data_IF_447714866883
#
_entry.id   IF_447714866883
#
_cell.length_a   1.000
_cell.length_b   1.000
_cell.length_c   1.000
_cell.angle_alpha   90.00
_cell.angle_beta   90.00
_cell.angle_gamma   90.00
#
_symmetry.space_group_name_H-M   'P 1'
#
loop_
_entity.id
_entity.type
_entity.pdbx_description
1 polymer ?
#
# COMPACT_ATOMS: atom_id res chain seq x y z
N UNK A 1 10.87 6.96 5.10
CA UNK A 1 10.85 5.25 4.77
C UNK A 1 9.47 5.06 5.77
N UNK A 2 9.32 4.04 4.48
CA UNK A 2 8.12 3.21 4.68
C UNK A 2 8.01 2.12 5.96
N UNK A 3 6.63 2.45 6.43
CA UNK A 3 6.34 1.75 7.36
C UNK A 3 5.18 0.94 7.45
N UNK A 4 4.90 -0.52 8.51
CA UNK A 4 3.36 -1.16 8.05
C UNK A 4 3.22 -0.17 9.54
N UNK A 5 1.29 0.23 9.10
CA UNK A 5 0.36 0.88 9.81
C UNK A 5 -0.24 -0.38 10.34
N UNK A 6 -0.84 -0.21 11.20
CA UNK A 6 -2.05 -0.97 11.97
C UNK A 6 -3.14 -0.43 11.89
N UNK A 7 -4.05 -0.61 10.90
CA UNK A 7 -5.49 -0.22 10.94
C UNK A 7 -6.43 -1.43 10.69
N UNK A 8 -7.38 -2.05 11.82
CA UNK A 8 -7.85 -3.09 11.91
C UNK A 8 -7.04 -4.11 11.44
N UNK A 9 -7.55 -5.29 10.54
CA UNK A 9 -6.54 -6.67 10.62
C UNK A 9 -5.76 -6.56 9.11
N UNK A 10 -5.99 -5.22 8.67
CA UNK A 10 -5.65 -5.26 7.22
C UNK A 10 -3.73 -5.04 7.49
N UNK A 11 -3.19 -5.84 6.71
CA UNK A 11 -1.72 -5.34 6.02
C UNK A 11 -1.25 -4.24 5.60
N UNK A 12 -1.18 -3.00 5.88
CA UNK A 12 -1.01 -2.04 5.46
C UNK A 12 0.47 -1.16 5.37
N UNK A 13 0.97 -0.83 4.27
CA UNK A 13 2.06 0.19 4.28
C UNK A 13 2.07 1.74 3.84
N UNK A 14 2.49 2.21 4.64
CA UNK A 14 2.52 3.90 4.38
C UNK A 14 3.56 4.13 4.17
N UNK A 15 3.82 4.38 2.60
CA UNK A 15 4.73 4.79 1.96
C UNK A 15 4.83 6.56 0.89
N UNK A 16 6.03 6.49 0.41
CA UNK A 16 6.04 7.66 -0.50
C UNK A 16 5.94 7.06 -1.49
N UNK A 17 5.25 7.64 -2.43
CA UNK A 17 4.76 7.61 -4.12
C UNK A 17 6.44 6.89 -4.59
N UNK A 18 7.94 7.79 -4.60
CA UNK A 18 9.05 7.69 -4.92
C UNK A 18 9.47 6.34 -4.06
N UNK A 19 9.07 5.90 -2.55
CA UNK A 19 9.35 4.79 -2.10
C UNK A 19 8.48 3.66 -3.04
N UNK A 20 7.50 3.47 -3.21
CA UNK A 20 6.72 2.62 -4.29
C UNK A 20 7.86 2.92 -5.69
N UNK A 21 7.84 3.62 -6.03
CA UNK A 21 8.24 3.39 -7.49
C UNK A 21 9.83 2.67 -7.35
N UNK A 22 10.79 2.91 -6.25
CA UNK A 22 11.74 2.16 -5.72
C UNK A 22 11.65 0.59 -5.85
N UNK A 23 10.65 0.12 -5.28
CA UNK A 23 10.10 -1.01 -4.86
C UNK A 23 9.52 -1.41 -6.14
N UNK A 24 9.06 -1.43 -7.25
CA UNK A 24 8.65 -1.95 -8.17
C UNK A 24 9.40 -1.55 -9.93
N UNK A 25 10.50 -0.52 -9.48
CA UNK A 25 10.89 -0.33 -10.74
C UNK A 25 10.22 0.45 -11.70
N UNK A 26 9.80 1.66 -11.22
CA UNK A 26 8.89 2.47 -11.87
C UNK A 26 9.19 3.92 -11.94
N UNK A 27 9.36 4.41 -13.12
CA UNK A 27 9.36 6.48 -13.28
C UNK A 27 8.20 7.29 -12.58
N UNK A 28 7.10 6.69 -12.71
CA UNK A 28 5.96 7.51 -12.23
C UNK A 28 5.01 6.58 -11.07
N UNK A 29 4.79 7.27 -10.09
CA UNK A 29 3.59 6.35 -9.13
C UNK A 29 1.96 7.57 -9.46
N UNK A 30 1.58 6.08 -10.12
CA UNK A 30 -0.16 6.58 -10.45
C UNK A 30 -0.58 5.89 -9.18
N UNK A 31 -1.68 6.61 -8.46
CA UNK A 31 -2.56 6.11 -7.45
C UNK A 31 -3.70 5.27 -7.96
N UNK A 32 -3.79 4.07 -7.99
CA UNK A 32 -4.68 3.00 -8.44
C UNK A 32 -6.30 3.34 -8.41
N UNK A 33 -6.79 4.23 -7.42
CA UNK A 33 -7.84 4.83 -7.52
C UNK A 33 -8.53 5.89 -8.40
N UNK A 34 -7.77 6.51 -8.09
CA UNK A 34 -8.34 8.24 -8.60
C UNK A 34 -7.26 8.61 -9.92
N UNK A 35 -6.28 7.20 -10.34
CA UNK A 35 -6.06 7.99 -11.47
C UNK A 35 -4.67 8.93 -11.92
N UNK A 36 -4.78 9.53 -10.70
CA UNK A 36 -3.96 10.61 -10.79
C UNK A 36 -2.08 10.34 -10.40
N UNK A 37 -1.35 11.15 -11.23
CA UNK A 37 0.34 11.06 -10.83
C UNK A 37 0.77 11.78 -9.65
N UNK A 38 1.11 10.96 -9.22
CA UNK A 38 1.76 11.74 -7.75
C UNK A 38 3.46 11.81 -7.59
N UNK A 39 3.88 12.99 -7.15
CA UNK A 39 5.22 13.27 -6.83
C UNK A 39 6.04 12.53 -6.40
N UNK A 40 7.43 11.89 -5.79
CA UNK A 40 7.76 11.28 -5.26
C UNK A 40 8.41 11.48 -3.60
N UNK A 41 7.77 12.73 -3.53
CA UNK A 41 7.70 13.25 -2.04
C UNK A 41 6.05 12.78 -1.41
N UNK A 42 5.28 12.80 -2.69
CA UNK A 42 4.22 12.55 -1.85
C UNK A 42 3.76 11.27 -1.32
N UNK A 43 2.89 10.83 -0.34
CA UNK A 43 2.60 10.11 0.66
C UNK A 43 1.21 9.22 -0.26
N UNK A 44 0.72 8.00 0.36
CA UNK A 44 0.24 7.25 0.35
C UNK A 44 0.38 6.11 0.81
N UNK A 45 -0.69 4.82 0.76
CA UNK A 45 -0.97 3.52 1.43
C UNK A 45 -0.89 2.23 0.23
N UNK A 46 0.12 1.41 0.57
CA UNK A 46 0.27 0.56 -0.58
C UNK A 46 -0.85 -0.78 0.64
N UNK A 47 -1.76 -0.98 -0.20
CA UNK A 47 -2.92 -2.41 0.46
C UNK A 47 -3.05 -3.52 -0.31
N UNK A 48 -2.37 -4.04 0.77
CA UNK A 48 -1.69 -5.64 0.77
C UNK A 48 -2.90 -6.65 0.10
N UNK A 49 -4.33 -6.48 0.45
CA UNK A 49 -5.40 -7.00 -0.03
C UNK A 49 -5.78 -6.48 -1.58
N UNK A 50 -5.63 -5.06 -2.03
CA UNK A 50 -6.20 -4.67 -3.13
C UNK A 50 -4.62 -5.25 -3.97
N UNK A 51 -3.28 -5.01 -3.53
CA UNK A 51 -2.46 -4.87 -4.38
C UNK A 51 -2.42 -4.10 -5.17
N UNK A 52 -2.74 -2.86 -4.52
CA UNK A 52 -2.79 -1.23 -5.10
C UNK A 52 -2.04 -0.04 -3.97
N UNK A 53 -1.59 0.80 -4.36
CA UNK A 53 -1.23 1.80 -3.89
C UNK A 53 -2.16 2.91 -3.76
N UNK A 54 -2.49 3.74 -3.08
CA UNK A 54 -3.47 4.58 -3.03
C UNK A 54 -2.94 5.92 -2.32
N UNK A 55 -3.46 7.31 -2.66
CA UNK A 55 -2.90 8.29 -2.20
C UNK A 55 -3.35 8.13 -1.01
N UNK A 56 -3.12 9.63 -0.27
CA UNK A 56 -3.64 9.42 1.13
C UNK A 56 -5.21 9.45 1.32
N UNK A 57 -5.45 10.57 0.44
CA UNK A 57 -7.18 11.32 0.27
C UNK A 57 -8.14 9.47 -0.02
N UNK A 58 -7.37 8.94 -0.69
CA UNK A 58 -8.30 7.95 -1.73
C UNK A 58 -8.27 6.60 -0.71
N UNK A 59 -6.94 6.54 0.26
CA UNK A 59 -6.80 5.46 1.66
C UNK A 59 -7.94 5.79 2.67
N UNK A 60 -8.08 7.01 2.76
CA UNK A 60 -9.26 7.43 3.84
C UNK A 60 -10.79 7.22 3.56
N UNK A 61 -11.18 7.11 2.15
CA UNK A 61 -12.04 7.18 1.82
C UNK A 61 -12.39 5.72 1.34
N UNK A 62 -11.19 4.54 1.24
CA UNK A 62 -11.30 3.41 1.04
C UNK A 62 -11.78 2.94 2.43
N UNK A 63 -10.90 3.02 3.41
CA UNK A 63 -10.59 2.90 4.75
C UNK A 63 -12.28 2.90 5.53
N UNK A 64 -12.69 3.49 5.15
CA UNK A 64 -13.83 4.45 6.04
C UNK A 64 -15.29 3.64 5.87
N UNK A 65 -15.06 3.00 5.07
CA UNK A 65 -15.68 1.30 4.43
C UNK A 65 -15.50 0.12 4.70
N UNK A 66 -14.20 0.19 4.22
CA UNK A 66 -13.87 -0.99 4.16
C UNK A 66 -14.15 -2.46 5.04
N UNK A 67 -14.14 -3.56 4.76
CA UNK A 67 -14.32 -4.24 5.69
C UNK A 67 -13.21 -5.59 5.14
N UNK A 68 -12.72 -6.60 6.71
CA UNK A 68 -11.76 -7.64 6.14
C UNK A 68 -12.49 -8.73 6.10
N UNK A 69 -12.27 -9.59 5.51
CA UNK A 69 -12.92 -10.71 5.28
C UNK A 69 -11.49 -12.13 5.33
N UNK A 70 -11.55 -12.73 6.10
CA UNK A 70 -11.09 -14.06 6.61
C UNK A 70 -10.74 -14.66 5.02
N UNK A 71 -11.15 -14.85 4.12
CA UNK A 71 -11.22 -15.67 2.83
C UNK A 71 -9.96 -15.09 2.30
N UNK A 72 -10.03 -14.01 2.52
CA UNK A 72 -8.85 -12.92 1.65
C UNK A 72 -7.48 -12.99 2.17
N UNK A 73 -7.21 -13.34 3.49
CA UNK A 73 -6.03 -13.75 4.36
C UNK A 73 -4.40 -14.18 3.53
N UNK A 74 -4.84 -15.40 2.99
CA UNK A 74 -3.52 -15.64 1.95
C UNK A 74 -3.36 -14.96 0.83
N UNK A 75 -4.32 -14.32 -0.01
CA UNK A 75 -3.97 -13.26 -0.57
C UNK A 75 -3.32 -11.85 0.12
N UNK A 76 -4.09 -11.20 0.88
CA UNK A 76 -3.22 -10.22 1.38
C UNK A 76 -1.86 -10.45 1.53
N UNK A 77 -1.87 -11.48 2.77
CA UNK A 77 -0.37 -12.18 3.01
C UNK A 77 0.81 -12.34 2.34
N UNK A 78 0.42 -13.23 0.87
CA UNK A 78 0.99 -13.24 -0.25
C UNK A 78 1.64 -12.31 -0.73
N UNK A 79 0.89 -11.01 -1.07
CA UNK A 79 1.18 -9.39 -1.91
C UNK A 79 2.09 -8.97 -0.51
N UNK A 80 1.80 -8.97 1.01
CA UNK A 80 2.70 -8.24 1.92
C UNK A 80 4.02 -8.90 1.74
N UNK A 81 4.41 -10.43 2.04
CA UNK A 81 5.36 -10.46 2.48
C UNK A 81 6.24 -10.46 1.09
N UNK A 82 5.52 -10.45 -0.47
CA UNK A 82 6.32 -9.78 -1.41
C UNK A 82 6.89 -8.21 -1.54
N UNK A 83 5.90 -7.79 -0.52
CA UNK A 83 6.35 -6.12 -1.05
C UNK A 83 7.06 -5.99 0.39
N UNK A 84 7.04 -5.97 1.31
CA UNK A 84 7.08 -5.20 2.16
C UNK A 84 8.98 -5.61 2.81
N UNK A 85 9.18 -6.36 2.12
CA UNK A 85 10.89 -6.58 2.00
C UNK A 85 11.61 -5.49 0.79
N UNK A 86 10.95 -5.32 -0.15
CA UNK A 86 11.65 -4.15 -1.21
C UNK A 86 10.99 -2.60 -0.48
N UNK A 87 9.93 -2.28 0.50
CA UNK A 87 9.90 -1.34 1.20
C UNK A 87 11.20 -1.15 2.27
N UNK A 88 11.88 -2.03 2.59
CA UNK A 88 12.82 -2.36 3.78
C UNK A 88 12.04 -2.90 5.29
N UNK A 89 10.91 -3.22 4.99
CA UNK A 89 10.10 -4.10 6.31
C UNK A 89 10.20 -5.13 6.28
N UNK A 90 10.63 -5.53 7.60
CA UNK A 90 10.76 -6.63 7.72
C UNK A 90 9.67 -8.17 8.09
N UNK A 91 9.40 -9.13 7.19
CA UNK A 91 8.02 -9.74 7.48
C UNK A 91 7.96 -10.35 8.93
N UNK A 92 6.96 -10.18 9.80
CA UNK A 92 7.16 -10.90 11.41
C UNK A 92 6.26 -12.40 11.21
#
# INVERSE_FOLDING_TARGET
MAKQISRGKFLLIECTAGELMNAVGSDICICDWCGNPFLPSDKGVYIAVLNHWYCWNCFLEWYAGAEWYPEDVDYERKNFEFYAPRFGIKCQ
#
